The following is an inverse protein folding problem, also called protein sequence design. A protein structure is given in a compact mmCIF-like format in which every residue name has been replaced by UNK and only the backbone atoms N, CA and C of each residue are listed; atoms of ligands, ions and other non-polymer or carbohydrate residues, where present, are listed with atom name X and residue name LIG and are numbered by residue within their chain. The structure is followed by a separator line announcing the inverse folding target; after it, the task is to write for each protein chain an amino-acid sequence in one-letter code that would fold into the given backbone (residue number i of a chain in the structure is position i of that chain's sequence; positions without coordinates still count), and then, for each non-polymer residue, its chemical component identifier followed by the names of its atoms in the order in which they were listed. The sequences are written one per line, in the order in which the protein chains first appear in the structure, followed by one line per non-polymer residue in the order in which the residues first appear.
data_IF_031989735214
#
_entry.id   IF_031989735214
#
_cell.length_a   1.000
_cell.length_b   1.000
_cell.length_c   1.000
_cell.angle_alpha   90.00
_cell.angle_beta   90.00
_cell.angle_gamma   90.00
#
_symmetry.space_group_name_H-M   'P 1'
#
loop_
_entity.id
_entity.type
_entity.pdbx_description
1 polymer ?
#
# COMPACT_ATOMS: atom_id res chain seq x y z
N UNK A 1 -43.68 -23.01 -38.46
CA UNK A 1 -42.40 -21.99 -38.21
C UNK A 1 -41.76 -21.77 -37.05
N UNK A 2 -40.21 -22.44 -37.20
CA UNK A 2 -39.71 -22.71 -36.48
C UNK A 2 -38.77 -21.76 -35.69
N UNK A 3 -39.04 -21.26 -34.73
CA UNK A 3 -38.47 -20.25 -34.06
C UNK A 3 -37.14 -20.74 -33.77
N UNK A 4 -36.00 -19.87 -34.16
CA UNK A 4 -34.34 -20.66 -33.86
C UNK A 4 -34.50 -19.86 -32.36
N UNK A 5 -34.42 -20.83 -31.50
CA UNK A 5 -33.39 -20.61 -30.16
C UNK A 5 -32.18 -20.16 -30.86
N UNK A 6 -31.43 -18.88 -30.43
CA UNK A 6 -30.39 -18.27 -30.61
C UNK A 6 -29.80 -18.64 -29.87
N UNK A 7 -28.70 -19.76 -29.81
CA UNK A 7 -27.67 -19.84 -28.75
C UNK A 7 -27.27 -18.61 -28.42
N UNK A 8 -27.57 -17.64 -27.67
CA UNK A 8 -26.82 -16.20 -26.75
C UNK A 8 -24.84 -17.32 -26.53
N UNK A 9 -24.28 -17.04 -27.62
CA UNK A 9 -22.68 -17.27 -27.22
C UNK A 9 -22.41 -16.29 -26.04
N UNK A 10 -22.55 -17.53 -24.92
CA UNK A 10 -21.63 -16.79 -23.25
C UNK A 10 -20.40 -16.40 -23.74
N UNK A 11 -20.16 -14.90 -24.49
CA UNK A 11 -19.53 -14.40 -24.09
C UNK A 11 -18.74 -14.76 -22.59
N UNK A 12 -17.68 -15.49 -22.33
CA UNK A 12 -17.39 -15.73 -20.70
C UNK A 12 -16.82 -13.94 -20.02
N UNK A 13 -18.27 -13.03 -19.73
CA UNK A 13 -17.74 -11.89 -19.26
C UNK A 13 -16.70 -12.07 -17.83
N UNK A 14 -15.84 -11.59 -17.53
CA UNK A 14 -14.88 -11.48 -16.34
C UNK A 14 -15.88 -11.36 -15.10
N UNK A 15 -16.69 -10.93 -15.21
CA UNK A 15 -17.73 -10.15 -14.14
C UNK A 15 -18.60 -11.75 -13.39
N UNK A 16 -18.74 -11.77 -12.32
CA UNK A 16 -20.31 -12.50 -11.85
C UNK A 16 -21.37 -11.35 -11.47
N UNK A 17 -22.37 -11.55 -12.30
CA UNK A 17 -23.45 -10.84 -12.21
C UNK A 17 -24.44 -11.32 -11.33
N UNK A 18 -24.93 -10.66 -10.75
CA UNK A 18 -26.34 -10.99 -9.66
C UNK A 18 -27.54 -10.58 -10.42
N UNK A 19 -28.34 -10.95 -10.69
CA UNK A 19 -29.75 -10.67 -11.13
C UNK A 19 -30.35 -9.93 -10.04
N UNK A 20 -31.42 -9.47 -10.34
CA UNK A 20 -32.36 -8.57 -9.72
C UNK A 20 -33.47 -9.81 -10.02
N UNK A 21 -34.42 -10.55 -9.11
CA UNK A 21 -35.47 -10.71 -9.51
C UNK A 21 -36.48 -10.10 -10.06
N UNK A 22 -37.46 -10.25 -11.12
CA UNK A 22 -38.40 -9.32 -11.44
C UNK A 22 -39.83 -9.33 -10.21
N UNK A 23 -39.53 -8.04 -10.39
CA UNK A 23 -40.93 -7.66 -10.23
C UNK A 23 -41.79 -8.17 -9.57
N UNK A 24 -42.14 -9.12 -10.82
CA UNK A 24 -42.77 -10.08 -10.77
C UNK A 24 -43.36 -11.68 -9.92
N UNK A 25 -41.85 -11.50 -9.38
CA UNK A 25 -41.20 -13.28 -9.54
C UNK A 25 -42.70 -13.60 -8.18
N UNK A 26 -43.63 -14.54 -8.22
CA UNK A 26 -44.60 -14.81 -7.43
C UNK A 26 -43.64 -15.95 -5.92
N UNK A 27 -42.35 -15.99 -6.17
CA UNK A 27 -41.73 -17.03 -5.50
C UNK A 27 -40.99 -15.96 -4.19
N UNK A 28 -40.82 -14.72 -4.81
CA UNK A 28 -40.06 -13.48 -4.03
C UNK A 28 -41.50 -12.76 -2.41
N UNK A 29 -41.93 -13.69 -1.88
CA UNK A 29 -42.64 -14.03 -1.09
C UNK A 29 -42.15 -13.02 0.54
N UNK A 30 -40.73 -13.14 0.60
CA UNK A 30 -40.08 -12.49 1.69
C UNK A 30 -39.18 -11.32 1.23
N UNK A 31 -39.44 -10.25 0.29
CA UNK A 31 -38.93 -9.19 0.34
C UNK A 31 -36.86 -9.55 0.24
N UNK A 32 -36.39 -10.61 -0.55
CA UNK A 32 -35.77 -10.53 -0.82
C UNK A 32 -34.86 -10.04 -2.13
N UNK A 33 -33.96 -8.90 -2.02
CA UNK A 33 -33.65 -7.49 -3.10
C UNK A 33 -32.91 -8.54 -4.04
N UNK A 34 -32.35 -9.99 -3.97
CA UNK A 34 -31.21 -10.41 -4.89
C UNK A 34 -31.92 -12.14 -4.87
N UNK A 35 -31.74 -12.74 -6.21
CA UNK A 35 -32.24 -14.19 -6.01
C UNK A 35 -30.89 -14.77 -5.62
N UNK A 36 -30.98 -15.97 -5.10
CA UNK A 36 -29.68 -16.77 -4.36
C UNK A 36 -29.33 -17.03 -5.69
N UNK A 37 -27.59 -17.19 -4.94
CA UNK A 37 -26.38 -17.21 -6.07
C UNK A 37 -26.52 -18.53 -6.31
N UNK A 38 -26.45 -19.01 -7.71
CA UNK A 38 -25.64 -20.12 -8.11
C UNK A 38 -24.13 -20.02 -7.76
N UNK A 39 -24.12 -21.72 -7.43
CA UNK A 39 -22.20 -22.04 -6.79
C UNK A 39 -21.84 -21.40 -7.96
N UNK A 40 -21.31 -21.22 -9.30
CA UNK A 40 -20.37 -20.55 -9.87
C UNK A 40 -20.49 -19.43 -10.06
N UNK A 41 -21.29 -18.37 -8.94
CA UNK A 41 -20.83 -17.11 -9.24
C UNK A 41 -20.71 -17.09 -7.63
N UNK A 42 -20.67 -17.76 -6.89
CA UNK A 42 -19.85 -17.91 -5.62
C UNK A 42 -18.65 -17.98 -5.36
N UNK A 43 -17.81 -19.35 -5.92
CA UNK A 43 -17.21 -20.08 -5.78
C UNK A 43 -15.71 -19.01 -6.58
N UNK A 44 -14.77 -19.18 -5.61
CA UNK A 44 -13.43 -18.94 -5.68
C UNK A 44 -12.32 -19.47 -4.71
N UNK A 45 -11.42 -19.39 -5.17
CA UNK A 45 -10.22 -20.01 -4.60
C UNK A 45 -9.65 -19.17 -2.87
N UNK A 46 -9.75 -18.11 -3.10
CA UNK A 46 -9.95 -17.18 -1.97
C UNK A 46 -10.95 -17.49 -1.03
N UNK A 47 -11.49 -18.51 0.16
CA UNK A 47 -12.54 -18.74 0.85
C UNK A 47 -12.77 -17.75 1.96
N UNK A 48 -13.87 -17.06 2.17
CA UNK A 48 -13.84 -15.80 2.90
C UNK A 48 -15.31 -16.06 3.81
N UNK A 49 -16.09 -17.44 3.16
CA UNK A 49 -17.51 -17.69 4.55
C UNK A 49 -18.41 -18.64 3.70
N UNK A 50 -19.82 -18.79 4.08
CA UNK A 50 -20.87 -19.26 3.84
C UNK A 50 -21.86 -18.43 3.37
N UNK A 51 -22.55 -18.88 2.39
CA UNK A 51 -23.74 -18.51 1.59
C UNK A 51 -24.51 -18.54 3.25
N UNK A 52 -25.69 -17.75 3.58
CA UNK A 52 -26.50 -17.90 4.33
C UNK A 52 -27.43 -18.94 3.87
N UNK A 53 -28.43 -19.82 5.00
CA UNK A 53 -28.73 -21.02 4.26
C UNK A 53 -28.29 -21.83 3.03
N UNK A 54 -27.44 -21.77 3.21
CA UNK A 54 -26.68 -23.01 2.12
C UNK A 54 -25.21 -23.46 2.33
N UNK A 55 -25.03 -24.80 1.43
CA UNK A 55 -23.86 -25.69 1.68
C UNK A 55 -22.71 -24.58 0.99
N UNK A 56 -22.97 -23.64 0.42
CA UNK A 56 -22.28 -23.19 -0.16
C UNK A 56 -21.25 -22.57 0.54
N UNK A 57 -20.21 -22.65 0.05
CA UNK A 57 -19.16 -21.34 0.03
C UNK A 57 -18.46 -20.19 -0.51
N UNK A 58 -18.63 -19.23 -0.55
CA UNK A 58 -18.10 -18.03 -1.37
C UNK A 58 -16.52 -17.33 -0.80
N UNK A 59 -16.00 -17.39 -2.32
CA UNK A 59 -14.95 -16.87 -2.33
C UNK A 59 -14.35 -16.25 -3.54
N UNK A 60 -13.56 -15.30 -3.67
CA UNK A 60 -12.76 -14.47 -4.46
C UNK A 60 -11.88 -15.29 -5.63
N UNK A 61 -11.75 -14.90 -6.47
CA UNK A 61 -10.84 -15.33 -7.44
C UNK A 61 -9.76 -14.57 -7.58
N UNK A 62 -8.26 -15.13 -7.78
CA UNK A 62 -6.85 -14.41 -7.89
C UNK A 62 -7.43 -13.14 -8.92
N UNK A 63 -8.24 -13.46 -10.52
CA UNK A 63 -8.13 -12.55 -11.09
C UNK A 63 -9.26 -11.42 -10.93
N UNK A 64 -10.10 -11.60 -9.61
CA UNK A 64 -10.91 -10.64 -9.38
C UNK A 64 -10.41 -9.63 -8.26
N UNK A 65 -9.14 -10.09 -7.83
CA UNK A 65 -8.39 -9.29 -6.80
C UNK A 65 -7.26 -8.48 -7.12
N UNK A 66 -6.60 -8.86 -8.57
CA UNK A 66 -5.82 -8.19 -9.18
C UNK A 66 -6.46 -6.93 -9.66
N UNK A 67 -7.91 -6.95 -9.31
CA UNK A 67 -8.35 -5.47 -9.82
C UNK A 67 -9.04 -4.31 -8.57
N UNK A 68 -8.10 -4.84 -7.00
CA UNK A 68 -8.09 -4.15 -5.88
C UNK A 68 -9.32 -4.23 -5.43
N UNK A 69 -9.58 -4.20 -3.93
CA UNK A 69 -10.54 -4.80 -3.30
C UNK A 69 -11.19 -3.49 -2.54
N UNK A 70 -12.09 -3.30 -2.27
CA UNK A 70 -12.39 -1.96 -1.26
C UNK A 70 -13.50 -2.69 -0.20
N UNK A 71 -13.48 -2.82 1.11
CA UNK A 71 -13.86 -3.31 2.27
C UNK A 71 -14.23 -2.05 2.79
N UNK A 72 -16.26 -2.04 3.10
CA UNK A 72 -16.25 -0.73 3.65
C UNK A 72 -17.93 -1.83 4.54
N UNK A 73 -17.93 -0.66 5.83
CA UNK A 73 -18.72 -1.22 6.96
C UNK A 73 -18.71 -0.29 8.01
N UNK A 74 -19.40 -0.31 9.36
CA UNK A 74 -19.40 0.42 10.34
C UNK A 74 -18.60 0.11 11.31
N UNK A 75 -17.94 0.17 12.05
CA UNK A 75 -17.47 -0.37 13.58
C UNK A 75 -17.92 -1.42 14.28
N UNK A 76 -17.53 -2.13 14.26
CA UNK A 76 -17.89 -3.73 14.61
C UNK A 76 -18.56 -4.63 13.50
N UNK A 77 -18.69 -3.95 12.16
CA UNK A 77 -19.39 -4.88 11.09
C UNK A 77 -18.64 -5.96 10.81
N UNK A 78 -17.30 -6.16 11.00
CA UNK A 78 -16.41 -7.40 11.34
C UNK A 78 -15.40 -6.87 9.72
N UNK A 79 -14.97 -6.19 9.12
CA UNK A 79 -13.93 -5.72 8.33
C UNK A 79 -12.92 -6.03 8.88
N UNK A 80 -11.99 -6.08 10.42
CA UNK A 80 -10.92 -6.72 10.34
C UNK A 80 -10.87 -8.27 10.35
N UNK A 81 -12.00 -8.79 11.04
CA UNK A 81 -11.95 -10.07 10.73
C UNK A 81 -12.06 -10.66 9.37
N UNK A 82 -13.17 -9.66 8.56
CA UNK A 82 -12.52 -10.09 7.10
C UNK A 82 -11.46 -10.15 6.19
N UNK A 83 -10.47 -9.18 7.33
CA UNK A 83 -9.21 -9.03 6.20
C UNK A 83 -8.25 -10.33 6.85
N UNK A 84 -9.04 -11.00 8.27
CA UNK A 84 -7.53 -11.46 8.69
C UNK A 84 -8.36 -12.75 7.89
N UNK A 85 -9.43 -13.39 7.46
CA UNK A 85 -9.66 -14.58 7.08
C UNK A 85 -9.09 -14.53 5.68
N UNK A 86 -9.11 -13.01 4.95
CA UNK A 86 -8.18 -13.30 3.55
C UNK A 86 -6.96 -13.42 3.83
N UNK A 87 -6.17 -13.16 5.00
CA UNK A 87 -4.94 -13.18 4.99
C UNK A 87 -4.49 -14.57 5.14
N UNK A 88 -5.42 -15.33 6.13
CA UNK A 88 -5.07 -16.73 5.92
C UNK A 88 -5.30 -17.45 4.87
N UNK A 89 -6.13 -17.33 3.98
CA UNK A 89 -6.75 -17.87 2.51
C UNK A 89 -5.42 -17.57 1.78
N UNK A 90 -4.88 -16.10 1.34
CA UNK A 90 -3.65 -15.74 0.89
C UNK A 90 -2.65 -16.57 1.28
N UNK A 91 -2.13 -16.69 2.18
CA UNK A 91 -1.10 -17.47 3.05
C UNK A 91 -1.39 -19.18 2.62
N UNK A 92 -2.54 -19.91 3.05
CA UNK A 92 -2.76 -20.99 2.55
C UNK A 92 -2.78 -21.25 0.72
N UNK A 93 -2.70 -20.20 0.53
CA UNK A 93 -2.54 -20.47 -1.56
C UNK A 93 -0.87 -20.28 -1.37
N UNK A 94 -0.32 -19.78 -0.95
CA UNK A 94 1.08 -19.32 -1.05
C UNK A 94 1.48 -18.34 -1.96
N UNK A 95 0.30 -17.23 -1.42
CA UNK A 95 0.26 -15.81 -1.95
C UNK A 95 0.84 -14.98 -0.67
N UNK A 96 2.19 -14.09 -1.04
CA UNK A 96 2.76 -13.52 -0.04
C UNK A 96 1.51 -11.90 0.29
N UNK A 97 1.48 -11.43 1.05
CA UNK A 97 0.96 -10.22 1.61
C UNK A 97 1.63 -9.32 2.61
N UNK A 98 1.61 -7.98 2.20
CA UNK A 98 2.37 -6.82 3.12
C UNK A 98 0.72 -6.17 4.02
N UNK A 99 0.93 -6.05 5.41
CA UNK A 99 0.18 -5.56 5.88
C UNK A 99 0.85 -4.10 7.02
N UNK A 100 0.09 -2.82 6.80
CA UNK A 100 0.32 -1.85 7.12
C UNK A 100 -0.66 -1.55 8.35
N UNK A 101 -0.05 -2.15 9.76
CA UNK A 101 -1.20 -1.76 10.79
C UNK A 101 -0.63 -0.38 11.35
N UNK A 102 -1.53 0.50 11.11
CA UNK A 102 -1.27 2.05 11.77
C UNK A 102 -2.08 1.78 13.22
N UNK A 103 -2.74 1.25 13.23
CA UNK A 103 -3.51 1.45 14.96
C UNK A 103 -3.68 0.23 15.73
N UNK A 104 -3.83 -1.42 15.18
CA UNK A 104 -4.84 -2.45 15.99
C UNK A 104 -3.13 -3.35 16.59
N UNK A 105 -2.90 -3.32 15.96
CA UNK A 105 -1.25 -4.54 16.25
C UNK A 105 -2.74 -6.08 16.22
N UNK A 106 -3.41 -6.28 14.81
CA UNK A 106 -4.08 -7.38 14.59
C UNK A 106 -3.87 -8.36 14.14
N UNK A 107 -2.41 -7.94 13.31
CA UNK A 107 -2.05 -8.98 12.68
C UNK A 107 -1.09 -9.91 13.69
N UNK A 108 -0.75 -9.58 15.12
CA UNK A 108 -0.01 -10.55 15.76
C UNK A 108 -0.82 -12.07 16.61
N UNK A 109 -1.98 -11.73 15.78
CA UNK A 109 -3.18 -12.82 16.32
C UNK A 109 -2.93 -13.78 15.25
N UNK A 110 -2.03 -13.07 14.34
CA UNK A 110 -2.47 -14.01 12.80
C UNK A 110 -0.98 -15.42 13.14
N UNK A 111 0.01 -14.56 13.94
CA UNK A 111 1.10 -15.52 14.39
C UNK A 111 0.72 -17.34 14.80
N UNK A 112 -0.77 -17.48 15.31
CA UNK A 112 -1.39 -18.90 15.92
C UNK A 112 -1.79 -19.34 14.13
N UNK A 113 -1.95 -19.32 13.26
CA UNK A 113 -2.43 -19.78 12.07
C UNK A 113 -1.32 -19.14 11.08
N UNK A 114 0.02 -18.62 11.37
CA UNK A 114 1.31 -18.34 10.13
C UNK A 114 2.07 -18.14 10.71
N UNK A 115 2.79 -18.90 11.23
CA UNK A 115 4.02 -18.99 12.13
C UNK A 115 5.09 -18.37 11.17
N UNK A 116 5.12 -18.56 9.89
CA UNK A 116 5.96 -17.52 9.37
C UNK A 116 5.74 -15.96 8.89
N UNK A 117 4.47 -15.46 9.52
CA UNK A 117 4.03 -14.24 9.55
C UNK A 117 5.44 -13.17 9.97
N UNK A 118 6.41 -12.39 9.06
CA UNK A 118 7.11 -11.69 10.11
C UNK A 118 6.58 -10.11 10.61
N UNK A 119 6.62 -9.57 11.73
CA UNK A 119 6.07 -8.53 12.33
C UNK A 119 7.23 -7.90 12.62
N UNK A 120 7.10 -6.84 11.76
CA UNK A 120 8.30 -5.52 11.93
C UNK A 120 7.78 -4.39 12.55
N UNK A 121 8.45 -3.72 14.06
CA UNK A 121 7.64 -2.85 14.46
C UNK A 121 8.79 -1.56 13.86
N UNK A 122 7.99 -0.76 13.72
CA UNK A 122 8.64 0.59 13.21
C UNK A 122 9.94 1.28 13.87
N UNK A 123 9.79 0.72 15.53
CA UNK A 123 10.68 1.47 16.21
C UNK A 123 11.82 0.03 16.65
N UNK A 124 11.97 -0.73 15.86
CA UNK A 124 12.60 -2.09 16.27
C UNK A 124 13.65 -3.19 15.12
N UNK A 125 12.48 -3.41 14.37
CA UNK A 125 13.02 -4.30 13.30
C UNK A 125 12.43 -3.42 11.94
N UNK A 126 11.59 -2.45 12.01
CA UNK A 126 11.54 -2.20 10.16
C UNK A 126 12.92 -0.80 9.82
N UNK A 127 13.47 -1.33 9.32
CA UNK A 127 14.69 -0.30 8.91
C UNK A 127 14.31 0.18 7.24
N UNK A 128 14.51 1.31 6.67
CA UNK A 128 13.91 1.73 5.38
C UNK A 128 14.42 3.08 5.08
N UNK A 129 15.44 3.24 4.25
CA UNK A 129 16.34 4.33 3.88
C UNK A 129 15.00 5.21 2.60
N UNK A 130 14.19 6.01 3.12
CA UNK A 130 13.84 6.69 1.59
C UNK A 130 14.82 7.47 0.40
N UNK A 131 15.72 7.28 0.74
CA UNK A 131 17.11 8.08 -0.47
C UNK A 131 17.17 6.78 -1.08
N UNK A 132 17.39 5.16 -0.47
CA UNK A 132 17.73 4.67 -1.65
C UNK A 132 16.95 3.97 -2.13
N UNK A 133 17.10 3.97 -4.10
CA UNK A 133 16.21 3.43 -4.99
C UNK A 133 15.99 2.45 -4.87
N UNK A 134 14.98 2.10 -5.24
CA UNK A 134 14.77 0.32 -5.39
C UNK A 134 15.43 -0.20 -6.42
N UNK A 135 15.61 -1.27 -6.22
CA UNK A 135 16.66 -2.17 -7.30
C UNK A 135 16.22 -1.88 -8.50
N UNK A 136 17.07 -2.02 -9.48
CA UNK A 136 16.65 -1.20 -11.16
C UNK A 136 16.10 -0.16 -11.10
N UNK A 137 16.06 0.31 -9.96
CA UNK A 137 15.05 1.92 -10.58
C UNK A 137 16.27 3.11 -10.32
N UNK A 138 16.16 3.96 -11.45
CA UNK A 138 17.58 4.99 -11.55
C UNK A 138 17.69 5.52 -10.02
N UNK A 139 18.43 5.88 -9.75
CA UNK A 139 18.61 7.07 -8.88
C UNK A 139 17.70 8.50 -8.86
N UNK A 140 18.25 9.47 -10.34
CA UNK A 140 17.37 10.21 -10.61
C UNK A 140 15.46 10.05 -10.61
N UNK A 141 15.21 9.04 -11.18
CA UNK A 141 13.56 8.73 -11.14
C UNK A 141 13.35 8.59 -9.85
N UNK A 142 13.61 7.77 -8.72
CA UNK A 142 13.35 7.76 -7.55
C UNK A 142 13.69 9.09 -6.87
N UNK A 143 14.77 9.87 -7.02
CA UNK A 143 14.49 11.18 -6.14
C UNK A 143 13.51 11.95 -6.92
N UNK A 144 12.80 12.07 -8.03
CA UNK A 144 11.76 12.61 -8.30
C UNK A 144 10.48 12.52 -7.70
N UNK A 145 9.95 10.55 -7.33
CA UNK A 145 8.65 10.39 -6.68
C UNK A 145 9.21 10.28 -5.13
N UNK A 146 10.19 10.49 -4.57
CA UNK A 146 10.52 10.78 -3.00
C UNK A 146 10.40 12.46 -2.95
N UNK A 147 10.99 12.93 -3.81
CA UNK A 147 10.34 14.42 -3.86
C UNK A 147 9.00 14.82 -3.79
N UNK A 148 8.15 14.48 -4.85
CA UNK A 148 6.82 14.42 -5.21
C UNK A 148 6.20 14.64 -3.90
N UNK A 149 5.83 13.02 -3.64
CA UNK A 149 5.30 12.13 -2.33
C UNK A 149 6.11 13.37 -1.57
N UNK A 150 6.55 14.01 -0.95
CA UNK A 150 7.03 14.46 0.43
C UNK A 150 7.10 15.81 0.14
N UNK A 151 6.62 16.60 -0.98
CA UNK A 151 5.88 18.02 -0.91
C UNK A 151 4.34 17.79 -0.74
N UNK A 152 4.01 16.43 -1.54
CA UNK A 152 2.42 16.68 -1.79
C UNK A 152 2.05 16.37 -0.38
N UNK A 153 2.62 15.32 0.03
CA UNK A 153 1.93 14.77 1.97
C UNK A 153 1.79 15.83 3.05
N UNK A 154 3.26 16.57 2.74
CA UNK A 154 3.63 18.11 3.76
C UNK A 154 2.74 18.74 2.99
N UNK A 155 2.57 19.02 1.99
CA UNK A 155 1.30 20.40 2.11
C UNK A 155 2.32 21.65 1.62
N UNK A 156 3.90 21.04 1.00
CA UNK A 156 4.70 22.15 0.71
C UNK A 156 4.15 23.56 -0.44
N UNK A 157 5.00 24.01 -0.61
CA UNK A 157 4.62 24.98 -1.93
C UNK A 157 5.41 24.46 -3.01
N UNK A 158 4.74 24.70 -4.12
CA UNK A 158 4.84 24.05 -5.41
C UNK A 158 6.61 23.91 -5.89
N UNK A 159 7.35 25.28 -5.35
CA UNK A 159 8.90 25.39 -5.78
C UNK A 159 9.75 24.60 -4.79
N UNK A 160 9.02 24.32 -3.63
CA UNK A 160 9.27 23.38 -2.72
C UNK A 160 10.33 22.06 -3.23
N UNK A 161 9.61 21.80 -4.74
CA UNK A 161 9.75 20.08 -5.00
C UNK A 161 10.94 20.08 -5.80
N UNK A 162 11.47 21.61 -6.47
CA UNK A 162 12.74 21.63 -7.54
C UNK A 162 13.75 22.28 -6.09
N UNK A 163 13.99 22.78 -5.30
CA UNK A 163 14.97 22.85 -3.86
C UNK A 163 14.96 21.40 -3.32
N UNK A 164 13.74 20.42 -2.94
CA UNK A 164 14.46 19.33 -2.59
C UNK A 164 15.02 18.59 -3.52
N UNK A 165 14.50 18.14 -4.36
CA UNK A 165 15.11 16.91 -5.61
C UNK A 165 16.74 18.03 -5.79
N UNK A 166 16.77 19.11 -6.05
CA UNK A 166 18.24 19.42 -6.54
C UNK A 166 18.87 19.51 -5.36
N UNK A 167 18.31 19.54 -4.04
CA UNK A 167 19.44 19.71 -2.87
C UNK A 167 19.36 17.89 -2.55
N UNK A 168 18.70 17.06 -2.81
CA UNK A 168 19.14 15.41 -2.15
C UNK A 168 19.87 15.18 -3.80
N UNK A 169 19.62 15.35 -4.68
CA UNK A 169 20.68 14.86 -6.20
C UNK A 169 22.00 15.84 -6.04
N UNK A 170 22.10 16.95 -5.49
CA UNK A 170 23.48 17.23 -5.23
C UNK A 170 24.19 16.86 -4.04
N UNK A 171 23.65 16.36 -3.08
CA UNK A 171 24.14 15.52 -1.77
C UNK A 171 24.35 14.08 -2.32
N UNK A 172 23.64 13.39 -2.87
CA UNK A 172 24.25 12.08 -3.85
C UNK A 172 25.14 12.40 -4.52
N UNK A 173 25.35 13.38 -5.16
CA UNK A 173 26.79 13.51 -6.16
C UNK A 173 27.73 13.73 -5.56
N UNK A 174 27.70 14.42 -4.45
CA UNK A 174 29.24 14.83 -3.83
C UNK A 174 29.54 13.37 -2.85
N UNK A 175 28.60 12.60 -2.51
CA UNK A 175 28.88 11.37 -1.73
C UNK A 175 29.27 10.17 -2.84
N UNK A 176 29.23 10.36 -3.92
CA UNK A 176 29.61 9.31 -5.48
C UNK A 176 31.29 9.07 -5.24
N UNK A 177 31.78 8.22 -4.45
CA UNK A 177 32.28 7.00 -4.70
C UNK A 177 31.27 5.80 -6.07
N UNK A 178 31.67 5.54 -6.96
CA UNK A 178 30.85 5.19 -7.98
C UNK A 178 30.61 3.29 -7.07
N UNK A 179 31.60 2.71 -6.18
CA UNK A 179 31.50 1.77 -5.77
C UNK A 179 30.74 1.79 -4.06
N UNK A 180 30.68 2.97 -3.82
CA UNK A 180 29.91 2.90 -2.71
C UNK A 180 28.55 2.69 -2.47
N UNK A 181 27.79 1.96 -2.06
CA UNK A 181 26.61 1.27 -1.71
C UNK A 181 25.77 2.49 -0.61
N UNK A 182 26.77 3.17 0.02
CA UNK A 182 26.06 3.81 0.91
C UNK A 182 25.23 5.19 0.65
N UNK A 183 23.91 4.81 0.63
CA UNK A 183 22.92 6.34 0.13
C UNK A 183 22.88 7.08 1.78
N UNK A 184 23.16 8.40 1.72
CA UNK A 184 22.97 9.20 2.64
C UNK A 184 21.35 8.86 3.06
N UNK A 185 21.31 9.12 4.52
CA UNK A 185 20.08 8.89 5.25
C UNK A 185 19.69 9.85 5.53
N UNK A 186 18.09 9.56 6.37
CA UNK A 186 17.19 10.95 5.96
C UNK A 186 17.68 12.23 7.37
N UNK A 187 18.81 11.58 8.29
CA UNK A 187 19.88 12.66 9.37
C UNK A 187 20.86 13.27 8.37
N UNK A 188 21.42 12.66 7.57
CA UNK A 188 22.14 13.49 6.43
C UNK A 188 21.49 14.74 5.62
N UNK A 189 20.14 14.37 4.89
CA UNK A 189 19.55 15.40 4.33
C UNK A 189 19.00 16.19 5.42
N UNK A 190 18.81 16.07 6.49
CA UNK A 190 18.02 17.03 8.09
C UNK A 190 19.42 17.96 8.01
N UNK A 191 20.33 17.37 8.39
CA UNK A 191 21.80 17.97 8.60
C UNK A 191 22.21 19.04 7.43
N UNK A 192 22.00 18.47 6.13
CA UNK A 192 22.65 19.27 4.91
C UNK A 192 21.64 20.72 4.57
N UNK A 193 20.13 20.10 4.98
CA UNK A 193 19.54 21.88 4.83
C UNK A 193 19.79 22.53 5.79
N UNK A 194 19.78 21.85 7.70
CA UNK A 194 20.20 22.92 8.17
C UNK A 194 21.42 23.58 7.63
N UNK A 195 22.60 23.39 7.77
CA UNK A 195 23.62 23.25 7.17
C UNK A 195 23.60 24.48 6.10
N UNK A 196 23.05 24.46 4.90
CA UNK A 196 22.74 24.86 3.75
C UNK A 196 21.69 26.56 4.32
N UNK A 197 20.95 26.50 5.33
CA UNK A 197 20.80 27.51 5.98
C UNK A 197 21.18 28.71 6.69
N UNK A 198 22.29 27.92 7.20
CA UNK A 198 23.39 28.63 7.73
C UNK A 198 23.94 29.42 6.67
N UNK A 199 24.15 29.35 5.38
CA UNK A 199 24.61 30.21 4.28
C UNK A 199 24.24 31.50 3.83
N UNK A 200 24.78 32.08 3.44
CA UNK A 200 24.12 33.31 2.70
C UNK A 200 23.44 32.86 1.28
N UNK A 201 21.91 32.79 1.65
CA UNK A 201 21.47 32.54 0.74
C UNK A 201 20.25 33.65 0.23
N UNK A 202 19.63 33.31 -1.03
CA UNK A 202 18.41 34.39 -1.50
C UNK A 202 16.50 34.50 -0.44
N UNK A 203 16.58 35.33 -0.08
CA UNK A 203 15.10 35.08 0.78
C UNK A 203 14.10 34.21 0.74
N UNK A 204 13.63 34.07 -0.96
CA UNK A 204 12.92 33.39 -1.92
C UNK A 204 13.67 31.81 -1.21
N UNK A 205 14.63 31.46 -1.64
CA UNK A 205 15.02 29.92 -1.53
C UNK A 205 15.11 30.11 0.38
N UNK A 206 15.25 30.31 0.68
CA UNK A 206 15.26 30.69 2.39
C UNK A 206 14.07 30.04 3.05
N UNK A 207 12.72 30.64 2.42
CA UNK A 207 11.66 30.39 2.95
C UNK A 207 11.34 29.11 2.48
N UNK A 208 11.47 28.14 0.75
CA UNK A 208 11.28 26.76 0.64
C UNK A 208 12.16 26.08 1.56
N UNK A 209 13.40 26.27 1.72
CA UNK A 209 14.38 25.50 2.85
C UNK A 209 13.83 25.71 3.68
N UNK A 210 13.46 26.47 4.28
CA UNK A 210 12.86 26.42 5.80
C UNK A 210 11.58 25.44 5.86
N UNK A 211 10.90 25.04 5.23
CA UNK A 211 9.53 24.63 4.76
C UNK A 211 9.79 23.24 4.82
N UNK A 212 11.02 22.98 3.97
CA UNK A 212 11.48 21.54 3.65
C UNK A 212 11.80 20.74 5.47
N UNK A 213 13.07 21.70 5.61
CA UNK A 213 13.98 21.64 6.43
C UNK A 213 12.81 21.37 7.97
N UNK A 214 11.69 21.83 8.18
CA UNK A 214 10.74 21.76 8.99
C UNK A 214 10.28 20.51 9.30
N UNK A 215 9.95 20.11 8.28
CA UNK A 215 9.24 18.59 7.99
C UNK A 215 10.08 17.75 7.93
N UNK A 216 10.98 17.70 7.43
CA UNK A 216 12.76 16.52 7.46
C UNK A 216 12.95 16.40 9.07
N UNK A 217 13.14 17.49 9.38
CA UNK A 217 13.43 17.76 11.19
C UNK A 217 12.00 17.18 11.54
N UNK A 218 10.62 17.36 11.63
CA UNK A 218 10.04 16.25 12.49
C UNK A 218 9.79 14.85 11.64
N UNK A 219 10.23 14.37 10.62
CA UNK A 219 10.32 13.04 10.28
C UNK A 219 11.37 12.40 11.08
N UNK A 220 12.34 13.01 10.95
CA UNK A 220 13.60 12.46 11.61
C UNK A 220 13.62 12.60 13.20
N UNK A 221 13.06 13.30 13.66
CA UNK A 221 12.60 13.37 15.22
C UNK A 221 11.72 12.41 15.53
N UNK A 222 10.90 12.13 14.65
CA UNK A 222 9.32 10.85 14.44
C UNK A 222 10.01 9.62 14.52
N UNK A 223 10.97 9.19 13.60
CA UNK A 223 10.98 7.79 13.24
C UNK A 223 12.58 7.54 13.58
N UNK A 224 12.91 8.21 14.04
CA UNK A 224 14.60 8.17 14.70
C UNK A 224 16.01 7.20 14.01
N UNK A 225 16.01 6.28 14.85
CA UNK A 225 16.81 5.11 13.69
C UNK A 225 15.92 4.45 12.49
N UNK A 226 15.02 4.06 12.51
CA UNK A 226 14.44 3.55 11.52
C UNK A 226 14.43 3.67 10.32
N UNK A 227 14.97 5.20 9.89
CA UNK A 227 15.06 6.07 8.84
C UNK A 227 16.69 6.45 8.83
N UNK A 228 17.70 6.27 9.85
CA UNK A 228 18.87 6.56 9.87
C UNK A 228 19.79 5.41 9.69
N UNK A 229 19.97 4.85 8.14
CA UNK A 229 20.58 3.62 7.76
C UNK A 229 20.70 3.69 6.00
N UNK A 230 21.56 3.51 5.72
CA UNK A 230 22.47 3.63 4.21
C UNK A 230 21.60 2.65 3.46
N UNK A 231 20.91 1.85 4.10
CA UNK A 231 20.75 0.53 3.28
C UNK A 231 19.34 -0.26 4.49
N UNK A 232 18.04 0.26 3.70
CA UNK A 232 17.02 -0.25 4.36
C UNK A 232 16.92 -2.07 4.07
N UNK A 233 15.63 -2.86 4.49
CA UNK A 233 15.01 -3.91 4.02
C UNK A 233 14.86 -4.01 3.09
N UNK A 234 15.57 -4.57 2.07
CA UNK A 234 15.41 -5.29 0.60
C UNK A 234 13.93 -5.20 0.17
N UNK A 235 13.12 -4.63 -0.80
CA UNK A 235 12.02 -4.75 -0.77
C UNK A 235 11.32 -6.01 -1.62
N UNK A 236 12.70 -6.57 -2.56
CA UNK A 236 12.43 -7.56 -3.15
C UNK A 236 12.44 -8.90 -2.45
N UNK A 237 13.31 -8.86 -1.57
CA UNK A 237 12.77 -9.48 0.09
C UNK A 237 11.88 -9.69 0.53
N UNK A 238 11.44 -8.32 1.06
CA UNK A 238 10.22 -8.55 1.62
C UNK A 238 8.61 -8.79 0.82
N UNK A 239 8.70 -8.49 -0.46
CA UNK A 239 7.79 -9.20 -0.92
C UNK A 239 7.66 -10.85 -1.29
N UNK A 240 8.62 -11.24 -1.01
CA UNK A 240 8.81 -12.74 -0.63
C UNK A 240 7.79 -13.57 0.28
N UNK A 241 7.47 -12.71 1.48
CA UNK A 241 7.05 -13.44 2.39
C UNK A 241 5.60 -12.48 3.36
N UNK A 242 4.74 -13.15 3.91
CA UNK A 242 3.80 -12.73 4.47
C UNK A 242 4.61 -11.68 5.39
N UNK A 243 4.31 -10.44 5.40
CA UNK A 243 4.92 -9.30 6.32
C UNK A 243 3.49 -8.28 6.64
N UNK A 244 3.95 -8.00 8.16
CA UNK A 244 3.23 -6.86 8.83
C UNK A 244 4.29 -6.08 9.50
N UNK A 245 4.02 -4.37 8.91
CA UNK A 245 4.98 -3.38 9.28
C UNK A 245 3.95 -2.99 10.56
N UNK A 246 4.34 -3.00 11.33
CA UNK A 246 3.39 -2.17 13.06
C UNK A 246 3.93 -0.56 12.77
N UNK A 247 3.08 0.26 12.49
CA UNK A 247 3.65 1.85 12.46
C UNK A 247 2.47 2.41 13.69
N UNK A 248 1.91 1.72 14.37
CA UNK A 248 1.67 1.84 16.10
C UNK A 248 2.23 2.31 16.80
N UNK A 249 2.32 3.72 17.32
CA UNK A 249 3.15 4.63 17.56
C UNK A 249 3.46 5.68 17.36
N UNK A 250 3.57 5.66 16.27
CA UNK A 250 3.94 7.40 15.17
C UNK A 250 2.70 7.46 15.37
N UNK A 251 2.46 9.04 16.25
CA UNK A 251 1.46 9.76 16.52
C UNK A 251 1.19 10.48 15.37
N UNK A 252 1.83 11.06 14.32
CA UNK A 252 1.31 11.90 13.39
C UNK A 252 1.09 10.76 11.99
N UNK A 253 -0.30 11.17 12.04
CA UNK A 253 -0.95 10.13 10.81
C UNK A 253 -0.26 10.78 9.75
N UNK A 254 0.13 12.09 9.12
CA UNK A 254 0.97 12.86 7.70
C UNK A 254 2.17 11.87 8.10
N UNK A 255 2.88 11.74 8.73
CA UNK A 255 4.33 10.58 8.96
C UNK A 255 3.50 9.71 8.55
N UNK A 256 2.80 8.73 8.93
CA UNK A 256 2.32 7.11 8.60
C UNK A 256 2.22 7.40 7.29
N UNK A 257 1.38 8.40 6.62
CA UNK A 257 1.22 8.56 5.46
C UNK A 257 1.74 8.72 4.62
N UNK A 258 3.15 9.30 5.12
CA UNK A 258 4.00 9.44 4.21
C UNK A 258 5.02 8.44 3.93
N UNK A 259 5.23 7.66 5.26
CA UNK A 259 5.99 6.15 4.81
C UNK A 259 5.38 5.50 4.18
N UNK A 260 4.16 5.12 4.21
CA UNK A 260 3.74 3.92 3.63
C UNK A 260 3.49 4.71 2.28
N UNK A 261 3.32 5.74 1.67
CA UNK A 261 3.24 6.15 -0.08
C UNK A 261 4.45 5.86 -0.42
N UNK A 262 5.75 6.29 0.48
CA UNK A 262 7.09 5.95 0.02
C UNK A 262 6.97 4.52 -0.47
N UNK A 263 6.68 3.45 0.42
CA UNK A 263 7.28 1.72 0.20
C UNK A 263 6.41 1.54 -0.69
N UNK A 264 5.00 1.84 -0.62
CA UNK A 264 3.90 1.49 -1.45
C UNK A 264 4.99 2.56 -2.92
N UNK A 265 4.98 3.34 -3.38
CA UNK A 265 5.79 4.09 -4.78
C UNK A 265 7.14 3.28 -4.57
N UNK A 266 7.85 2.72 -3.72
CA UNK A 266 9.30 1.83 -4.27
C UNK A 266 8.46 0.60 -4.30
N UNK A 267 8.06 -0.03 -4.19
CA UNK A 267 7.36 -1.25 -4.61
C UNK A 267 6.87 -1.12 -5.79
N UNK A 268 5.76 -0.16 -6.28
CA UNK A 268 5.15 -0.11 -7.62
C UNK A 268 6.49 -0.06 -8.16
N UNK A 269 7.95 1.06 -8.49
CA UNK A 269 8.68 1.29 -9.07
C UNK A 269 9.97 0.28 -9.54
N UNK A 270 9.47 -0.63 -8.42
CA UNK A 270 10.23 -2.23 -8.41
C UNK A 270 9.77 -2.97 -9.53
N UNK A 271 8.26 -3.04 -9.24
CA UNK A 271 7.71 -3.87 -10.44
C UNK A 271 7.54 -3.52 -11.65
N UNK A 272 7.61 -1.84 -11.94
CA UNK A 272 7.91 -1.36 -12.81
C UNK A 272 8.90 -1.23 -14.10
N UNK A 273 10.02 -1.41 -13.06
CA UNK A 273 11.49 -1.79 -13.84
C UNK A 273 11.24 -3.54 -13.84
N UNK A 274 11.19 -4.24 -13.59
CA UNK A 274 10.50 -5.34 -14.04
C UNK A 274 9.08 -6.22 -14.63
N UNK A 275 9.43 -5.22 -15.44
CA UNK A 275 7.58 -5.75 -16.30
C UNK A 275 7.88 -7.18 -16.56
N UNK A 276 6.53 -8.20 -15.59
CA UNK A 276 5.68 -9.24 -16.22
C UNK A 276 4.42 -9.72 -16.48
N UNK A 277 3.97 -10.75 -16.71
CA UNK A 277 3.14 -10.98 -17.47
C UNK A 277 1.41 -10.79 -16.84
N UNK A 278 1.07 -10.42 -17.40
CA UNK A 278 0.09 -9.57 -17.08
C UNK A 278 -0.97 -10.77 -16.39
N UNK A 279 -1.92 -10.13 -14.97
CA UNK A 279 -3.12 -11.29 -14.91
C UNK A 279 -2.56 -12.09 -13.42
N UNK A 280 -1.75 -12.11 -13.20
CA UNK A 280 -1.22 -13.39 -11.80
C UNK A 280 -1.46 -12.42 -10.78
N UNK A 281 -2.10 -12.70 -9.94
CA UNK A 281 -1.75 -12.46 -8.25
C UNK A 281 -1.08 -12.82 -7.63
N UNK A 282 0.09 -11.83 -7.78
CA UNK A 282 1.68 -12.29 -7.02
C UNK A 282 1.94 -12.03 -5.65
N UNK A 283 1.30 -11.19 -5.09
CA UNK A 283 1.08 -10.26 -3.80
C UNK A 283 0.12 -9.19 -3.56
N UNK A 284 -0.55 -9.12 -2.09
CA UNK A 284 -1.42 -8.25 -1.90
C UNK A 284 -1.36 -7.29 -1.05
N UNK A 285 -1.79 -6.26 -1.19
CA UNK A 285 -1.63 -5.03 -0.19
C UNK A 285 -2.82 -4.96 0.90
N UNK A 286 -2.43 -4.88 2.61
CA UNK A 286 -3.61 -4.81 2.92
C UNK A 286 -3.12 -3.34 3.95
N UNK A 287 -4.51 -2.57 3.90
CA UNK A 287 -4.08 -1.18 4.52
C UNK A 287 -5.32 -0.84 5.43
N UNK A 288 -5.23 -1.45 6.66
CA UNK A 288 -6.47 -1.01 7.16
C UNK A 288 -6.52 0.28 7.72
N UNK A 289 -7.89 0.56 8.41
CA UNK A 289 -8.48 2.11 7.96
C UNK A 289 -7.71 2.93 7.60
N UNK A 290 -7.93 2.97 5.55
CA UNK A 290 -7.54 3.78 4.71
C UNK A 290 -8.15 4.71 4.48
N UNK A 291 -9.73 5.09 5.04
CA UNK A 291 -9.99 5.70 4.97
C UNK A 291 -9.50 7.62 5.55
N UNK A 292 -8.28 7.26 6.05
CA UNK A 292 -7.28 8.08 6.76
C UNK A 292 -6.28 8.61 6.54
N UNK A 293 -5.96 8.11 4.81
CA UNK A 293 -4.88 7.79 4.22
C UNK A 293 -5.43 8.21 2.75
N UNK A 294 -6.57 8.53 2.15
CA UNK A 294 -7.12 8.84 0.74
C UNK A 294 -7.92 10.32 1.14
N UNK A 295 -7.31 10.77 1.95
CA UNK A 295 -7.73 12.21 2.59
C UNK A 295 -9.66 12.19 3.02
N UNK A 296 -9.67 13.34 3.98
CA UNK A 296 -11.24 13.64 3.98
C UNK A 296 -10.87 14.23 1.99
N UNK A 297 -11.94 14.14 1.95
CA UNK A 297 -12.96 14.61 0.49
C UNK A 297 -13.47 16.04 0.92
N UNK A 298 -12.61 17.03 0.31
CA UNK A 298 -13.25 18.21 0.18
C UNK A 298 -14.82 18.57 -0.16
N UNK A 299 -15.80 18.26 0.95
CA UNK A 299 -16.95 19.05 0.74
C UNK A 299 -17.76 19.95 0.28
#
# INVERSE_FOLDING_TARGET
MSENRSHINKVSSPYRYFKRPSLHDPQNSRGQIFEKPREYQVKGDIRLGNIRNSKMIFGILRKELVRHLLICGSSGAGKSNFLRVMQIELHRLGIPFLVFDTAKLGSRFLKRYMQDLIILRWDKEFFFNPLQPPPGVKLKEWLMVFSEITTEIFGLRTASKLYLTQFVQTMMFQKNDPSSSDFPTMHDLNRGLENRLKERIPINERGYLNGIHSKIKAVCITLEEMINIHQGIPIDEMLKYPVCIELVGIKSSEIQYWIISLIMAAIASYREARPMSFGSLRHVFFLDEAAHLVGKGEV
#
